data_IF_959879685976
#
_entry.id   IF_959879685976
#
_cell.length_a   1.000
_cell.length_b   1.000
_cell.length_c   1.000
_cell.angle_alpha   90.00
_cell.angle_beta   90.00
_cell.angle_gamma   90.00
#
_symmetry.space_group_name_H-M   'P 1'
#
loop_
_entity.id
_entity.type
_entity.pdbx_description
1 polymer ?
#
# COMPACT_ATOMS: atom_id res chain seq x y z
N UNK A 1 -30.20 6.33 1.95
CA UNK A 1 -28.89 6.82 1.72
C UNK A 1 -28.00 6.12 0.58
N UNK A 2 -26.87 6.66 0.08
CA UNK A 2 -26.78 6.45 -0.85
C UNK A 2 -25.14 5.40 -1.02
N UNK A 3 -24.92 4.61 -1.88
CA UNK A 3 -22.66 4.19 -1.77
C UNK A 3 -22.41 5.04 -1.94
N UNK A 4 -21.24 5.33 -0.47
CA UNK A 4 -20.30 6.02 -0.84
C UNK A 4 -19.60 6.06 -1.53
N UNK A 5 -18.35 7.11 -2.01
CA UNK A 5 -17.55 7.31 -3.00
C UNK A 5 -16.20 6.95 -2.22
N UNK A 6 -15.69 6.38 -2.86
CA UNK A 6 -14.40 6.16 -2.42
C UNK A 6 -13.22 6.48 -3.13
N UNK A 7 -11.81 6.83 -2.74
CA UNK A 7 -10.79 7.52 -3.57
C UNK A 7 -9.28 7.44 -2.93
N UNK A 8 -8.62 6.48 -3.54
CA UNK A 8 -7.44 6.13 -3.13
C UNK A 8 -6.55 7.43 -3.30
N UNK A 9 -5.67 7.43 -2.51
CA UNK A 9 -4.33 8.70 -2.82
C UNK A 9 -3.02 8.09 -2.16
N UNK A 10 -1.87 7.64 -3.21
CA UNK A 10 -2.29 8.04 -4.48
C UNK A 10 -2.88 7.50 -5.69
N UNK A 11 -3.87 8.53 -6.48
CA UNK A 11 -4.64 7.64 -7.13
C UNK A 11 -4.42 7.24 -8.50
N UNK A 12 -4.89 6.68 -9.86
CA UNK A 12 -4.60 6.24 -11.02
C UNK A 12 -3.57 5.29 -11.36
N UNK A 13 -3.62 4.38 -10.52
CA UNK A 13 -2.73 3.33 -10.89
C UNK A 13 -3.30 2.28 -11.65
N UNK A 14 -2.49 1.55 -11.77
CA UNK A 14 -2.88 0.22 -12.76
C UNK A 14 -1.64 -1.19 -12.76
N UNK A 15 -2.13 -2.29 -13.29
CA UNK A 15 -1.06 -3.58 -13.44
C UNK A 15 0.03 -3.06 -14.29
N UNK A 16 -0.55 -2.26 -15.59
CA UNK A 16 0.66 -1.65 -16.41
C UNK A 16 1.58 -0.25 -16.17
N UNK A 17 1.06 0.34 -15.30
CA UNK A 17 1.34 2.08 -14.48
C UNK A 17 1.09 2.05 -13.05
N UNK A 18 2.53 0.97 -12.32
CA UNK A 18 1.95 0.99 -10.85
C UNK A 18 2.57 2.58 -10.37
N UNK A 19 2.19 2.71 -8.92
CA UNK A 19 2.97 3.37 -8.13
C UNK A 19 4.09 3.09 -7.70
N UNK A 20 5.53 4.18 -8.19
CA UNK A 20 6.65 3.57 -7.81
C UNK A 20 7.26 3.59 -6.40
N UNK A 21 7.56 2.78 -5.22
CA UNK A 21 7.78 2.92 -4.04
C UNK A 21 9.22 2.33 -3.85
N UNK A 22 10.16 2.82 -3.05
CA UNK A 22 11.87 2.46 -3.02
C UNK A 22 11.16 1.45 -1.71
N UNK A 23 11.80 -0.03 -1.03
CA UNK A 23 11.86 -0.95 -0.46
C UNK A 23 12.43 0.26 0.54
N UNK A 24 13.82 0.69 0.59
CA UNK A 24 14.22 1.29 1.92
C UNK A 24 13.36 2.93 2.18
N UNK A 25 12.12 3.20 1.90
CA UNK A 25 11.44 3.90 2.18
C UNK A 25 9.89 3.47 2.62
N UNK A 26 9.25 4.43 3.64
CA UNK A 26 7.80 4.06 4.36
C UNK A 26 7.04 4.59 2.91
N UNK A 27 6.13 4.39 2.55
CA UNK A 27 4.51 4.84 2.25
C UNK A 27 3.88 4.80 3.03
N UNK A 28 2.52 5.87 1.99
CA UNK A 28 1.11 5.61 2.51
C UNK A 28 0.28 5.64 1.30
N UNK A 29 -0.84 5.17 1.63
CA UNK A 29 -1.89 4.99 0.15
C UNK A 29 -2.99 5.57 1.62
N UNK A 30 -3.76 6.54 1.56
CA UNK A 30 -4.53 6.92 1.97
C UNK A 30 -5.79 7.11 1.37
N UNK A 31 -6.98 6.85 2.04
CA UNK A 31 -8.42 6.55 1.12
C UNK A 31 -9.19 8.08 1.72
N UNK A 32 -9.61 8.72 0.76
CA UNK A 32 -11.03 9.50 0.85
C UNK A 32 -12.39 8.73 0.80
N UNK A 33 -13.37 8.88 2.02
CA UNK A 33 -14.04 8.12 1.83
C UNK A 33 -15.51 9.31 2.25
N UNK A 34 -16.55 9.53 0.95
CA UNK A 34 -17.52 10.81 1.10
C UNK A 34 -18.55 9.90 1.30
N UNK A 35 -19.58 10.29 2.77
CA UNK A 35 -20.71 9.98 2.55
C UNK A 35 -21.94 10.59 2.26
N UNK A 36 -22.90 9.97 1.26
CA UNK A 36 -24.09 10.81 1.12
C UNK A 36 -25.06 9.86 2.02
N UNK A 37 -25.56 10.31 3.15
CA UNK A 37 -26.26 9.78 4.19
C UNK A 37 -26.81 10.77 5.51
N UNK A 38 -28.15 11.22 5.76
CA UNK A 38 -28.37 12.14 6.38
C UNK A 38 -28.28 11.06 7.89
N UNK A 39 -28.24 9.75 8.61
CA UNK A 39 -28.28 9.52 9.04
C UNK A 39 -26.67 8.97 9.80
N UNK A 40 -26.49 8.88 11.22
CA UNK A 40 -25.31 8.55 11.46
C UNK A 40 -25.49 6.52 11.33
N UNK A 41 -23.91 6.26 10.72
CA UNK A 41 -24.07 4.70 9.60
C UNK A 41 -22.87 4.53 10.48
N UNK A 42 -22.20 3.27 10.60
CA UNK A 42 -21.45 2.85 11.16
C UNK A 42 -20.58 2.09 9.72
N UNK A 43 -19.15 1.99 9.69
CA UNK A 43 -18.54 2.16 8.56
C UNK A 43 -17.35 1.15 9.29
N UNK A 44 -17.54 0.52 8.04
CA UNK A 44 -15.96 -0.75 8.94
C UNK A 44 -15.48 -0.51 7.34
N UNK A 45 -14.16 -0.88 7.16
CA UNK A 45 -12.86 -0.41 6.68
C UNK A 45 -12.23 -1.68 6.76
N UNK A 46 -11.08 -1.88 5.64
CA UNK A 46 -10.36 -3.25 5.63
C UNK A 46 -9.54 -2.85 4.47
N UNK A 47 -8.09 -2.87 5.03
CA UNK A 47 -7.11 -2.73 3.50
C UNK A 47 -6.69 -4.32 3.57
N UNK A 48 -6.52 -5.16 2.73
CA UNK A 48 -5.76 -6.23 1.86
C UNK A 48 -4.92 -6.14 0.90
N UNK A 49 -3.24 -6.56 0.94
CA UNK A 49 -2.36 -6.58 0.42
C UNK A 49 -2.53 -7.86 -0.39
N UNK A 50 -2.11 -7.66 -1.80
CA UNK A 50 -1.50 -8.88 -2.54
C UNK A 50 -0.78 -9.05 -3.43
N UNK A 51 0.05 -10.02 -3.59
CA UNK A 51 1.64 -9.81 -4.57
C UNK A 51 0.94 -10.02 -5.85
N UNK A 52 1.06 -9.64 -6.81
CA UNK A 52 1.18 -9.89 -8.38
C UNK A 52 2.03 -10.46 -9.15
N UNK A 53 3.19 -11.48 -8.31
CA UNK A 53 3.82 -12.21 -9.14
C UNK A 53 3.70 -12.75 -10.11
N UNK A 54 2.07 -13.56 -10.47
CA UNK A 54 1.41 -14.18 -11.29
C UNK A 54 0.09 -13.98 -11.60
N UNK A 55 -0.65 -13.74 -10.41
CA UNK A 55 -2.19 -13.45 -11.13
C UNK A 55 -2.81 -12.82 -9.96
N UNK A 56 -2.38 -11.89 -8.61
CA UNK A 56 -2.54 -11.15 -8.16
C UNK A 56 -3.76 -11.65 -6.68
N UNK A 57 -3.58 -12.85 -6.70
CA UNK A 57 -4.44 -13.60 -5.43
C UNK A 57 -3.34 -14.02 -4.39
N UNK A 58 -2.43 -14.01 -4.15
CA UNK A 58 -1.38 -14.15 -3.00
C UNK A 58 -2.25 -13.25 -2.11
N UNK A 59 -2.52 -13.13 -1.00
CA UNK A 59 -2.51 -12.81 0.43
C UNK A 59 -1.25 -12.53 0.99
N UNK A 60 -0.95 -10.77 0.69
CA UNK A 60 0.49 -11.04 1.71
C UNK A 60 -0.33 -10.75 3.48
N UNK A 61 0.51 -11.72 4.04
CA UNK A 61 0.48 -11.50 5.50
C UNK A 61 1.48 -10.50 6.35
N UNK A 62 1.00 -9.21 6.54
CA UNK A 62 1.47 -7.98 6.98
C UNK A 62 1.68 -8.62 8.49
N UNK A 63 2.56 -7.86 9.14
CA UNK A 63 2.93 -7.78 10.75
C UNK A 63 1.84 -7.35 11.36
N UNK A 64 1.17 -7.68 12.94
CA UNK A 64 0.29 -7.25 13.26
C UNK A 64 0.45 -5.44 13.79
N UNK A 65 1.55 -5.27 13.62
CA UNK A 65 1.97 -3.75 13.68
C UNK A 65 1.00 -2.51 13.02
N UNK A 66 0.92 -3.28 11.74
CA UNK A 66 0.51 -2.65 10.60
C UNK A 66 -1.19 -2.78 10.54
N UNK A 67 -1.36 -1.46 10.98
CA UNK A 67 -2.92 -0.79 11.02
C UNK A 67 -3.46 -1.43 9.83
N UNK A 68 -4.38 -2.23 9.28
CA UNK A 68 -5.24 -2.34 8.13
C UNK A 68 -6.61 -1.84 8.50
N UNK A 69 -6.98 -1.42 9.61
CA UNK A 69 -8.17 -1.47 9.86
C UNK A 69 -8.66 0.80 9.26
N UNK A 70 -7.39 1.19 9.19
CA UNK A 70 -7.57 2.67 9.40
C UNK A 70 -8.15 3.07 8.06
N UNK A 71 -8.25 4.64 7.79
CA UNK A 71 -7.98 5.06 6.45
C UNK A 71 -7.36 5.33 5.66
N UNK A 72 -5.57 5.12 6.50
CA UNK A 72 -4.50 4.85 5.82
C UNK A 72 -4.05 3.76 6.09
N UNK A 73 -3.28 3.63 5.20
CA UNK A 73 -2.32 1.96 4.98
C UNK A 73 -0.73 2.82 5.10
N UNK A 74 -0.59 2.33 6.09
CA UNK A 74 1.03 3.09 6.43
C UNK A 74 1.86 1.54 6.32
N UNK A 75 2.70 1.58 5.34
CA UNK A 75 3.64 0.60 4.99
C UNK A 75 4.93 0.66 5.97
N UNK A 76 5.56 0.36 6.67
CA UNK A 76 6.72 0.31 6.99
C UNK A 76 7.85 0.32 5.79
N UNK A 77 9.18 1.03 5.91
CA UNK A 77 10.23 0.59 5.04
C UNK A 77 10.25 -1.30 5.41
N UNK A 78 11.03 -1.65 4.23
CA UNK A 78 11.26 -3.20 4.12
C UNK A 78 10.35 -4.48 4.38
N UNK A 79 9.26 -3.78 4.89
CA UNK A 79 8.03 -4.54 5.32
C UNK A 79 7.42 -5.27 3.80
N UNK A 80 7.26 -4.78 2.58
CA UNK A 80 6.84 -5.35 1.67
C UNK A 80 8.74 -5.85 0.61
N UNK A 81 8.92 -7.37 0.57
CA UNK A 81 9.82 -7.51 -0.40
C UNK A 81 9.31 -6.59 -1.78
N UNK A 82 10.75 -6.72 -2.79
CA UNK A 82 10.22 -5.80 -3.83
C UNK A 82 9.44 -7.12 -4.96
N UNK A 83 8.67 -6.53 -5.80
CA UNK A 83 7.49 -6.74 -6.39
C UNK A 83 6.40 -6.16 -6.74
N UNK A 84 5.41 -6.66 -7.18
CA UNK A 84 4.21 -5.54 -7.77
C UNK A 84 2.92 -6.24 -6.77
N UNK A 85 2.26 -5.63 -6.00
CA UNK A 85 1.36 -5.48 -5.12
C UNK A 85 0.19 -4.28 -5.83
N UNK A 86 -1.41 -5.82 -5.35
CA UNK A 86 -2.79 -5.04 -4.94
C UNK A 86 -3.08 -5.00 -3.65
N UNK A 87 -3.09 -3.66 -3.78
CA UNK A 87 -3.81 -2.64 -2.53
C UNK A 87 -5.36 -2.10 -2.38
N UNK A 88 -5.89 -3.46 -1.75
CA UNK A 88 -7.47 -3.22 -1.84
C UNK A 88 -7.99 -2.44 -0.95
N UNK A 89 -8.61 -1.64 -0.93
CA UNK A 89 -9.51 -1.24 0.50
C UNK A 89 -11.13 -1.19 0.41
N UNK A 90 -11.10 -1.74 1.09
CA UNK A 90 -12.72 -2.01 1.51
C UNK A 90 -13.16 -1.54 2.46
N UNK A 91 -14.87 -1.20 1.65
CA UNK A 91 -15.55 -0.36 2.87
C UNK A 91 -16.68 -0.66 2.61
N UNK A 92 -17.72 -1.17 4.12
CA UNK A 92 -18.79 -1.74 4.67
C UNK A 92 -19.64 -0.90 5.63
N UNK A 93 -20.93 -0.44 4.61
CA UNK A 93 -21.51 0.34 5.65
C UNK A 93 -22.65 -0.41 6.55
N UNK A 94 -22.90 -0.32 7.52
CA UNK A 94 -24.15 -1.13 8.86
C UNK A 94 -25.17 -0.44 7.92
N UNK A 95 -26.45 -1.64 7.82
CA UNK A 95 -27.98 -1.46 7.58
C UNK A 95 -28.22 -0.71 6.43
N UNK A 96 -27.26 -0.65 5.21
CA UNK A 96 -27.20 -0.10 4.04
C UNK A 96 -26.80 -2.28 3.26
N UNK A 97 -27.84 -2.54 2.35
CA UNK A 97 -27.87 -3.34 1.75
C UNK A 97 -27.02 -3.35 0.48
N UNK A 98 -26.04 -4.47 0.10
CA UNK A 98 -25.31 -3.99 -1.23
C UNK A 98 -24.22 -2.72 -0.89
N UNK A 99 -23.76 -2.00 -0.32
CA UNK A 99 -22.77 -1.12 0.14
C UNK A 99 -21.90 -1.45 -0.14
N UNK A 100 -21.27 -2.25 -0.14
CA UNK A 100 -19.89 -3.08 0.25
C UNK A 100 -19.05 -2.52 -1.52
N UNK A 101 -17.71 -1.91 -1.03
CA UNK A 101 -17.44 -1.20 -2.12
C UNK A 101 -16.04 -1.57 -1.70
N UNK A 102 -15.50 -1.92 -3.00
CA UNK A 102 -13.69 -2.33 -2.89
C UNK A 102 -13.03 -1.12 -4.02
N UNK A 103 -12.02 -0.30 -3.55
CA UNK A 103 -11.24 0.41 -4.46
C UNK A 103 -9.76 -0.49 -4.04
N UNK A 104 -9.02 -0.18 -5.39
CA UNK A 104 -7.37 -0.99 -5.70
C UNK A 104 -6.84 0.10 -5.96
N UNK A 105 -5.61 0.06 -5.81
CA UNK A 105 -4.09 0.54 -6.04
C UNK A 105 -3.19 -0.16 -6.36
N UNK A 106 -2.16 -0.21 -7.61
CA UNK A 106 -1.56 -1.12 -7.73
C UNK A 106 0.05 -0.38 -7.25
N UNK A 107 0.75 -1.11 -6.57
CA UNK A 107 2.18 -0.35 -6.04
C UNK A 107 3.20 -1.46 -6.53
N UNK A 108 4.56 -0.70 -7.05
CA UNK A 108 6.00 -1.25 -7.50
C UNK A 108 6.55 -1.31 -6.09
N UNK A 109 7.22 -2.11 -5.24
CA UNK A 109 8.11 -2.08 -4.69
C UNK A 109 9.16 -2.27 -5.19
N UNK A 110 10.36 -1.08 -5.92
CA UNK A 110 11.79 -1.49 -5.83
C UNK A 110 12.89 -1.56 -5.20
N UNK A 111 14.20 -1.92 -5.28
CA UNK A 111 15.49 -2.22 -4.79
C UNK A 111 15.32 -0.23 -4.79
N UNK A 112 16.44 -0.02 -3.47
CA UNK A 112 17.04 1.14 -3.72
C UNK A 112 17.85 0.58 -4.09
N UNK A 113 18.44 0.76 -4.99
CA UNK A 113 19.99 0.85 -6.12
C UNK A 113 20.82 2.34 -5.83
N UNK A 114 21.30 2.29 -4.40
CA UNK A 114 22.25 2.81 -3.96
C UNK A 114 23.57 1.83 -4.39
N UNK A 115 24.14 2.02 -5.97
CA UNK A 115 25.54 1.83 -6.13
C UNK A 115 26.57 2.58 -5.10
N UNK A 116 26.66 1.77 -3.57
CA UNK A 116 28.05 2.66 -3.08
C UNK A 116 28.88 2.18 -3.77
N UNK A 117 29.40 3.63 -4.18
CA UNK A 117 31.13 3.39 -5.22
C UNK A 117 32.10 3.12 -3.99
N UNK A 118 32.18 1.86 -3.53
CA UNK A 118 33.02 1.79 -2.47
C UNK A 118 34.66 2.11 -3.02
N UNK A 119 34.89 3.90 -2.89
CA UNK A 119 36.33 4.25 -3.65
C UNK A 119 37.02 3.53 -2.50
N UNK A 120 37.85 2.56 -3.32
CA UNK A 120 39.13 1.60 -2.66
C UNK A 120 40.26 2.67 -2.05
N UNK A 121 39.77 3.83 -0.66
CA UNK A 121 40.85 4.85 -0.32
C UNK A 121 42.24 3.40 0.27
N UNK A 122 42.66 3.10 -0.59
CA UNK A 122 44.28 2.31 -0.52
C UNK A 122 44.87 3.07 1.07
N UNK A 123 44.79 1.90 1.93
CA UNK A 123 45.67 2.31 2.95
C UNK A 123 46.78 1.71 2.87
N UNK A 124 48.05 3.15 2.59
CA UNK A 124 48.72 2.95 2.07
C UNK A 124 49.57 1.97 3.36
N UNK A 125 50.46 1.05 3.41
CA UNK A 125 51.59 0.11 4.41
C UNK A 125 52.90 0.98 5.14
N UNK A 126 53.08 1.57 5.86
CA UNK A 126 54.14 2.10 6.36
C UNK A 126 55.22 0.98 7.16
N UNK A 127 56.06 1.26 5.76
CA UNK A 127 57.14 -0.42 6.91
C UNK A 127 57.69 0.55 7.84
N UNK A 128 58.02 -0.40 8.98
CA UNK A 128 58.65 -0.37 10.47
C UNK A 128 60.15 -1.14 10.11
#
# INVERSE_FOLDING_TARGET
>A
CFPPTVTLIPSSSSISSPIQFRRAHDFTIASLIQLNCNNSIVITTQWTVKSCNSSCTNRVLLDSSVITTASELYIPERTLPCGLYELSFKVTMSHVPNSNLTNTVYVQISSSEKKVNLISYGTSMIPR
#
